data_IF_401781722245
#
_entry.id   IF_401781722245
#
_cell.length_a   1.000
_cell.length_b   1.000
_cell.length_c   1.000
_cell.angle_alpha   90.00
_cell.angle_beta   90.00
_cell.angle_gamma   90.00
#
_symmetry.space_group_name_H-M   'P 1'
#
loop_
_entity.id
_entity.type
_entity.pdbx_description
1 polymer ?
#
# COMPACT_ATOMS: atom_id res chain seq x y z
N UNK A 1 -51.82 -13.09 19.15
CA UNK A 1 -51.27 -11.98 18.68
C UNK A 1 -50.87 -12.45 17.18
N UNK A 2 -51.66 -12.26 16.12
CA UNK A 2 -50.66 -12.25 14.89
C UNK A 2 -49.75 -11.65 14.08
N UNK A 3 -48.66 -11.99 13.87
CA UNK A 3 -48.08 -11.10 13.31
C UNK A 3 -47.73 -11.30 11.92
N UNK A 4 -47.96 -10.58 10.85
CA UNK A 4 -47.78 -10.54 9.63
C UNK A 4 -46.76 -10.39 8.58
N UNK A 5 -46.19 -10.94 8.42
CA UNK A 5 -44.88 -10.78 7.62
C UNK A 5 -45.44 -9.99 6.32
N UNK A 6 -44.56 -8.77 6.11
CA UNK A 6 -44.74 -8.39 4.65
C UNK A 6 -43.98 -8.77 3.65
N UNK A 7 -43.95 -9.50 2.86
CA UNK A 7 -42.90 -9.73 1.69
C UNK A 7 -42.85 -8.48 0.62
N UNK A 8 -42.04 -8.07 0.32
CA UNK A 8 -42.21 -7.24 -0.59
C UNK A 8 -41.33 -7.70 -1.74
N UNK A 9 -41.92 -7.15 -2.75
CA UNK A 9 -41.70 -8.18 -4.25
C UNK A 9 -40.92 -6.85 -4.64
N UNK A 10 -39.86 -6.90 -4.97
CA UNK A 10 -38.74 -6.11 -6.25
C UNK A 10 -39.08 -6.33 -7.37
N UNK A 11 -40.05 -5.91 -8.47
CA UNK A 11 -40.17 -6.11 -9.39
C UNK A 11 -38.89 -5.24 -10.93
N UNK A 12 -38.32 -6.49 -11.02
CA UNK A 12 -37.68 -5.17 -11.92
C UNK A 12 -38.15 -5.55 -13.47
N UNK A 13 -38.32 -3.76 -14.13
CA UNK A 13 -39.02 -3.37 -14.61
C UNK A 13 -37.46 -3.33 -16.00
N UNK A 14 -37.46 -4.31 -16.76
CA UNK A 14 -36.89 -3.91 -18.11
C UNK A 14 -37.84 -3.67 -19.74
N UNK A 15 -37.33 -2.12 -19.48
CA UNK A 15 -37.74 -1.13 -20.82
C UNK A 15 -36.78 -1.45 -21.74
N UNK A 16 -37.32 -2.37 -22.36
CA UNK A 16 -36.90 -2.29 -24.55
C UNK A 16 -37.48 -1.34 -24.32
N UNK A 17 -36.74 0.04 -24.85
CA UNK A 17 -36.95 1.07 -25.63
C UNK A 17 -36.30 0.58 -27.05
N UNK A 18 -36.46 0.33 -28.20
CA UNK A 18 -36.05 0.64 -29.53
C UNK A 18 -36.75 1.74 -30.09
N UNK A 19 -35.99 2.81 -30.26
CA UNK A 19 -36.24 3.93 -31.62
C UNK A 19 -34.95 4.58 -31.72
N UNK A 20 -34.78 4.28 -33.01
CA UNK A 20 -33.63 5.09 -33.11
C UNK A 20 -33.81 6.37 -33.83
N UNK A 21 -32.87 7.17 -33.24
CA UNK A 21 -32.44 8.36 -33.94
C UNK A 21 -30.51 9.07 -34.08
N UNK A 22 -30.27 9.03 -34.70
CA UNK A 22 -28.52 9.00 -35.20
C UNK A 22 -28.45 10.27 -33.86
N UNK A 23 -28.02 9.78 -33.30
CA UNK A 23 -26.94 10.71 -32.57
C UNK A 23 -25.89 10.39 -31.89
N UNK A 24 -24.61 10.18 -32.62
CA UNK A 24 -22.74 9.87 -32.74
C UNK A 24 -22.43 10.45 -31.15
N UNK A 25 -23.12 10.13 -29.97
CA UNK A 25 -22.46 10.03 -28.54
C UNK A 25 -21.91 8.79 -28.50
N UNK A 26 -20.61 8.49 -28.91
CA UNK A 26 -20.40 7.33 -29.13
C UNK A 26 -19.66 7.74 -26.90
N UNK A 27 -20.47 7.06 -25.69
CA UNK A 27 -19.83 6.88 -24.91
C UNK A 27 -18.70 5.76 -25.16
N UNK A 28 -17.61 6.94 -25.43
CA UNK A 28 -16.02 5.41 -25.35
C UNK A 28 -16.53 4.81 -23.62
N UNK A 29 -16.52 3.17 -24.09
CA UNK A 29 -16.63 2.49 -22.68
C UNK A 29 -15.52 3.23 -21.64
N UNK A 30 -15.66 3.38 -20.53
CA UNK A 30 -14.81 3.87 -19.35
C UNK A 30 -13.93 2.64 -19.49
N UNK A 31 -12.73 2.48 -20.06
CA UNK A 31 -11.26 1.74 -20.11
C UNK A 31 -11.27 0.88 -18.71
N UNK A 32 -11.95 -0.14 -18.66
CA UNK A 32 -11.56 -1.16 -17.57
C UNK A 32 -10.44 -0.93 -17.51
N UNK A 33 -10.63 -0.89 -15.65
CA UNK A 33 -9.31 -1.09 -15.15
C UNK A 33 -8.82 -1.72 -13.92
N UNK A 34 -8.00 -1.83 -13.76
CA UNK A 34 -7.56 -2.74 -12.35
C UNK A 34 -6.61 -1.93 -11.13
N UNK A 35 -7.10 -1.18 -9.85
CA UNK A 35 -6.55 -0.74 -9.01
C UNK A 35 -5.92 -1.16 -8.60
N UNK A 36 -4.74 -0.63 -7.86
CA UNK A 36 -3.90 -0.94 -7.05
C UNK A 36 -2.71 0.21 -6.71
N UNK A 37 -2.84 -0.15 -5.16
CA UNK A 37 -2.61 1.01 -3.69
C UNK A 37 -1.58 0.88 -3.54
N UNK A 38 -0.21 1.65 -3.10
CA UNK A 38 0.37 1.86 -2.42
C UNK A 38 0.03 2.65 -0.96
N UNK A 39 0.28 1.75 0.21
CA UNK A 39 0.25 2.65 1.79
C UNK A 39 0.97 1.99 2.42
N UNK A 40 0.79 2.77 3.50
CA UNK A 40 1.52 3.24 4.87
C UNK A 40 1.90 4.08 5.11
N UNK A 41 0.46 5.21 5.42
CA UNK A 41 -0.76 5.24 4.52
C UNK A 41 -0.30 5.33 2.98
N UNK A 42 -1.23 6.14 2.12
CA UNK A 42 -1.40 6.52 1.10
C UNK A 42 -0.13 7.16 0.62
N UNK A 43 0.97 6.63 -0.61
CA UNK A 43 2.01 6.61 -0.82
C UNK A 43 2.35 7.44 -2.38
N UNK A 44 2.19 9.05 -2.28
CA UNK A 44 2.91 9.45 -3.70
C UNK A 44 3.68 9.24 -4.43
N UNK A 45 3.66 9.22 -5.49
CA UNK A 45 4.92 9.41 -6.26
C UNK A 45 5.77 8.00 -6.26
N UNK A 46 5.27 7.09 -6.06
CA UNK A 46 6.38 5.19 -6.37
C UNK A 46 5.97 5.36 -7.81
N UNK A 47 6.85 4.52 -8.18
CA UNK A 47 6.95 3.92 -9.37
C UNK A 47 6.29 2.90 -9.51
N UNK A 48 5.24 2.10 -10.46
CA UNK A 48 4.38 0.98 -10.09
C UNK A 48 4.66 -0.16 -11.41
N UNK A 49 5.09 -1.66 -11.11
CA UNK A 49 5.11 -2.45 -12.11
C UNK A 49 4.45 -3.89 -11.77
N UNK A 50 4.24 -4.14 -13.19
CA UNK A 50 3.36 -5.72 -12.79
C UNK A 50 4.33 -6.61 -13.79
N UNK A 51 4.40 -8.09 -13.27
CA UNK A 51 4.37 -9.20 -14.35
C UNK A 51 3.97 -10.31 -13.61
N UNK A 52 3.37 -10.84 -14.87
CA UNK A 52 2.00 -12.01 -14.67
C UNK A 52 2.66 -13.31 -15.32
N UNK A 53 2.31 -14.68 -15.30
CA UNK A 53 2.33 -15.80 -15.41
C UNK A 53 2.36 -16.07 -16.77
N UNK A 54 1.47 -15.36 -17.49
CA UNK A 54 2.11 -15.72 -19.04
C UNK A 54 2.94 -14.65 -19.51
N UNK A 55 3.81 -14.17 -19.03
CA UNK A 55 4.84 -13.81 -19.47
C UNK A 55 4.62 -12.22 -20.16
N UNK A 56 3.46 -11.60 -19.29
CA UNK A 56 2.82 -10.18 -19.73
C UNK A 56 3.52 -9.23 -18.64
N UNK A 57 3.80 -7.97 -18.88
CA UNK A 57 4.62 -7.34 -18.01
C UNK A 57 4.97 -5.95 -18.29
N UNK A 58 4.84 -5.09 -17.26
CA UNK A 58 5.27 -3.56 -17.88
C UNK A 58 4.85 -2.75 -16.75
N UNK A 59 5.59 -1.16 -17.27
CA UNK A 59 5.25 -0.47 -16.26
C UNK A 59 3.43 0.17 -16.21
N UNK A 60 3.04 0.44 -14.47
CA UNK A 60 1.82 0.80 -14.58
C UNK A 60 1.46 2.54 -13.79
N UNK A 61 2.71 2.80 -14.10
CA UNK A 61 2.62 4.29 -13.85
C UNK A 61 3.09 4.54 -12.41
N UNK A 62 2.64 5.83 -12.13
CA UNK A 62 3.39 6.69 -10.87
C UNK A 62 2.21 6.86 -9.80
N UNK A 63 1.79 6.64 -8.58
CA UNK A 63 1.14 6.58 -7.49
C UNK A 63 0.58 7.93 -7.54
N UNK A 64 -0.84 8.20 -7.31
CA UNK A 64 -1.69 9.27 -7.04
C UNK A 64 -1.51 9.93 -6.04
N UNK A 65 -1.87 10.98 -5.33
CA UNK A 65 -2.32 11.79 -4.46
C UNK A 65 -3.24 10.24 -3.29
N UNK A 66 -3.68 9.30 -3.23
CA UNK A 66 -4.39 8.07 -2.70
C UNK A 66 -3.24 7.05 -2.88
N UNK A 67 -2.58 7.54 -3.41
CA UNK A 67 -1.26 6.27 -3.64
C UNK A 67 -1.78 5.35 -4.63
N UNK A 68 -2.62 5.51 -5.81
CA UNK A 68 -3.24 4.87 -6.71
C UNK A 68 -2.87 4.65 -7.77
N UNK A 69 -2.81 3.58 -8.39
CA UNK A 69 -2.40 3.39 -9.94
C UNK A 69 -3.78 2.71 -10.70
N UNK A 70 -3.92 2.61 -12.03
CA UNK A 70 -4.88 2.46 -12.43
C UNK A 70 -4.54 1.74 -13.75
N UNK A 71 -4.76 0.21 -13.66
CA UNK A 71 -3.81 -0.57 -15.18
C UNK A 71 -4.46 -0.76 -15.76
N UNK A 72 -4.37 -0.57 -17.10
CA UNK A 72 -5.17 -0.83 -17.97
C UNK A 72 -5.16 -1.96 -18.88
N UNK A 73 -3.73 -2.67 -18.73
CA UNK A 73 -3.32 -4.10 -19.70
C UNK A 73 -4.80 -5.20 -19.58
N UNK A 74 -5.23 -5.61 -20.31
CA UNK A 74 -6.09 -7.02 -20.60
C UNK A 74 -5.96 -7.87 -19.46
N UNK A 75 -5.22 -8.47 -19.58
CA UNK A 75 -4.23 -9.42 -18.78
C UNK A 75 -4.70 -9.08 -17.03
N UNK A 76 -3.71 -8.20 -16.73
CA UNK A 76 -4.47 -7.88 -15.54
C UNK A 76 -5.35 -7.55 -15.09
N UNK A 77 -5.93 -6.31 -15.80
CA UNK A 77 -7.54 -6.67 -16.07
C UNK A 77 -8.60 -7.20 -15.56
N UNK A 78 -8.47 -8.51 -16.47
CA UNK A 78 -9.18 -10.27 -16.23
C UNK A 78 -8.96 -11.09 -15.15
N UNK A 79 -7.07 -11.05 -15.13
CA UNK A 79 -6.72 -12.01 -14.39
C UNK A 79 -5.61 -11.93 -13.23
N UNK A 80 -5.85 -10.36 -12.66
CA UNK A 80 -5.15 -9.36 -11.78
C UNK A 80 -4.34 -10.53 -10.65
N UNK A 81 -4.85 -11.74 -9.95
CA UNK A 81 -4.58 -13.03 -9.57
C UNK A 81 -3.24 -13.79 -10.03
N UNK A 82 -3.01 -13.56 -11.59
CA UNK A 82 -1.83 -14.48 -12.52
C UNK A 82 -0.72 -13.20 -12.16
N UNK A 83 -0.53 -12.45 -11.74
CA UNK A 83 0.28 -11.13 -11.71
C UNK A 83 0.79 -10.53 -10.15
N UNK A 84 2.19 -10.77 -9.97
CA UNK A 84 2.11 -9.73 -8.71
C UNK A 84 2.97 -8.42 -9.31
N UNK A 85 3.13 -7.52 -8.50
CA UNK A 85 3.00 -6.22 -8.81
C UNK A 85 4.36 -5.69 -7.58
N UNK A 86 4.91 -4.69 -8.51
CA UNK A 86 6.35 -3.82 -7.15
C UNK A 86 5.72 -2.52 -7.56
N UNK A 87 6.24 -1.81 -6.67
CA UNK A 87 6.13 -0.34 -6.36
C UNK A 87 7.75 -0.04 -5.71
N UNK A 88 8.14 1.39 -6.37
CA UNK A 88 9.42 1.23 -5.93
C UNK A 88 9.57 2.79 -5.76
N UNK A 89 9.91 3.70 -4.47
CA UNK A 89 10.03 4.82 -4.27
C UNK A 89 11.29 5.63 -5.38
N UNK A 90 10.57 6.46 -5.60
CA UNK A 90 11.47 7.72 -6.44
C UNK A 90 11.40 8.76 -5.55
N UNK A 91 12.44 9.63 -6.27
CA UNK A 91 12.47 11.00 -6.00
C UNK A 91 11.30 12.02 -5.36
N UNK A 92 10.71 12.67 -4.82
CA UNK A 92 9.39 12.76 -4.22
C UNK A 92 8.61 11.97 -3.93
N UNK A 93 8.70 10.65 -3.75
CA UNK A 93 7.63 9.55 -3.18
C UNK A 93 7.85 10.30 -1.82
N UNK A 94 6.18 10.31 -1.19
CA UNK A 94 6.14 10.77 0.13
C UNK A 94 4.82 10.19 0.95
N UNK A 95 4.83 9.75 1.93
CA UNK A 95 3.72 9.38 2.57
C UNK A 95 2.31 10.60 3.02
N UNK A 96 1.26 10.33 2.42
CA UNK A 96 0.98 11.51 2.50
C UNK A 96 0.09 12.29 3.62
N UNK A 97 -0.02 11.36 4.42
CA UNK A 97 -0.59 11.47 6.17
C UNK A 97 0.29 12.43 7.16
N UNK A 98 1.74 12.14 6.45
CA UNK A 98 2.41 13.11 7.42
C UNK A 98 4.07 13.28 7.23
N UNK A 99 3.93 12.85 5.82
CA UNK A 99 4.82 13.84 5.24
C UNK A 99 6.39 12.96 4.81
N UNK A 100 6.53 11.95 5.34
CA UNK A 100 7.65 11.21 5.54
C UNK A 100 8.22 11.29 3.86
N UNK A 101 9.31 10.72 3.92
CA UNK A 101 10.33 10.09 2.47
C UNK A 101 9.94 9.01 2.38
N UNK A 102 9.44 8.84 0.96
CA UNK A 102 9.28 7.34 0.75
C UNK A 102 10.00 6.97 -0.24
N UNK A 103 11.32 7.69 -0.76
CA UNK A 103 12.23 7.81 -2.25
C UNK A 103 12.57 6.16 -2.17
N UNK A 104 12.99 5.58 -1.13
CA UNK A 104 13.76 4.61 -0.73
C UNK A 104 13.00 3.34 -0.26
N UNK A 105 11.64 3.35 -0.48
CA UNK A 105 10.64 1.61 -0.06
C UNK A 105 10.40 1.92 -1.00
N UNK A 106 10.22 0.03 -0.90
CA UNK A 106 9.75 -1.08 -1.98
C UNK A 106 8.49 -1.63 -1.14
N UNK A 107 7.61 -1.72 -2.49
CA UNK A 107 6.32 -2.61 -1.53
C UNK A 107 6.13 -3.90 -2.72
N UNK A 108 5.44 -4.97 -2.49
CA UNK A 108 5.43 -5.80 -3.19
C UNK A 108 3.97 -6.44 -2.93
N UNK A 109 3.00 -6.67 -4.20
CA UNK A 109 1.79 -7.65 -4.12
C UNK A 109 2.35 -9.19 -4.68
N UNK A 110 2.47 -10.48 -3.58
CA UNK A 110 2.44 -11.72 -4.10
C UNK A 110 1.65 -11.94 -5.00
N UNK A 111 1.73 -12.62 -6.24
CA UNK A 111 0.83 -13.34 -7.30
C UNK A 111 -0.32 -14.44 -6.19
N UNK A 112 -1.43 -14.61 -6.74
CA UNK A 112 -2.87 -14.78 -6.10
C UNK A 112 -3.23 -14.19 -5.19
N UNK A 113 -2.86 -12.66 -4.62
CA UNK A 113 -3.79 -11.86 -3.51
C UNK A 113 -4.63 -10.61 -4.68
N UNK A 114 -4.41 -10.54 -5.72
CA UNK A 114 -5.26 -9.55 -6.44
C UNK A 114 -5.96 -10.49 -6.99
N UNK A 115 -7.77 -9.24 -6.85
CA UNK A 115 -8.92 -10.06 -7.37
C UNK A 115 -9.50 -9.32 -8.23
N UNK A 116 -9.84 -9.96 -9.67
CA UNK A 116 -10.56 -9.33 -10.47
C UNK A 116 -11.64 -8.38 -9.84
N UNK A 117 -11.56 -6.56 -10.02
CA UNK A 117 -13.09 -5.78 -9.60
C UNK A 117 -12.71 -5.21 -8.55
N UNK A 118 -11.62 -5.67 -7.29
CA UNK A 118 -11.58 -5.17 -6.46
C UNK A 118 -10.16 -4.74 -6.60
N UNK A 119 -9.85 -3.39 -5.53
CA UNK A 119 -8.37 -2.89 -5.33
C UNK A 119 -7.96 -3.69 -4.74
N UNK A 120 -6.36 -3.85 -5.22
CA UNK A 120 -5.40 -4.32 -3.59
C UNK A 120 -4.30 -3.78 -3.52
N UNK A 121 -3.73 -4.02 -2.33
CA UNK A 121 -2.97 -3.22 -1.56
C UNK A 121 -1.74 -3.18 -1.72
N UNK A 122 -0.62 -2.85 -1.93
CA UNK A 122 0.58 -2.96 -1.84
C UNK A 122 1.41 -1.97 -0.64
N UNK A 123 1.60 -2.43 0.35
CA UNK A 123 2.12 -2.64 1.69
C UNK A 123 3.56 -3.07 2.46
N UNK A 124 3.89 -2.86 3.62
CA UNK A 124 4.71 -3.54 4.23
C UNK A 124 4.16 -4.86 4.51
N UNK A 125 3.14 -5.41 4.70
CA UNK A 125 2.69 -6.83 5.25
C UNK A 125 2.49 -7.66 3.96
N UNK A 126 2.40 -7.07 2.73
CA UNK A 126 2.17 -7.53 1.74
C UNK A 126 3.66 -8.07 0.97
N UNK A 127 4.59 -6.54 1.41
CA UNK A 127 5.92 -6.57 0.98
C UNK A 127 6.52 -8.07 1.89
N UNK A 128 6.04 -8.54 3.06
CA UNK A 128 6.68 -9.22 4.07
C UNK A 128 6.53 -10.63 3.39
N UNK A 129 4.94 -10.99 3.14
CA UNK A 129 4.36 -12.10 3.14
C UNK A 129 5.22 -12.39 1.60
N UNK A 130 5.36 -11.45 0.50
CA UNK A 130 6.15 -11.61 -0.96
C UNK A 130 7.22 -12.20 -0.38
N UNK A 131 7.86 -11.19 0.38
CA UNK A 131 9.32 -12.24 0.75
C UNK A 131 9.77 -13.28 1.21
N UNK A 132 8.52 -13.77 1.73
CA UNK A 132 8.34 -15.02 2.70
C UNK A 132 7.72 -15.80 1.73
N UNK A 133 7.24 -15.90 0.59
CA UNK A 133 6.68 -16.34 -0.47
C UNK A 133 7.79 -16.73 -1.49
N UNK A 134 8.56 -15.81 -1.46
CA UNK A 134 9.86 -16.04 -2.84
C UNK A 134 8.99 -15.44 -4.35
N UNK A 135 9.18 -17.08 -4.93
CA UNK A 135 8.45 -17.35 -6.46
C UNK A 135 6.94 -17.97 -6.18
N UNK A 136 6.27 -18.41 -4.76
CA UNK A 136 5.08 -18.98 -4.62
C UNK A 136 4.07 -18.03 -4.61
N UNK A 137 3.03 -18.69 -4.72
CA UNK A 137 1.79 -18.11 -4.89
C UNK A 137 1.11 -17.58 -3.79
N UNK A 138 0.39 -16.43 -3.28
CA UNK A 138 -0.54 -16.26 -2.28
C UNK A 138 -1.15 -17.45 -1.41
N UNK A 139 -1.00 -17.34 -0.65
CA UNK A 139 -2.03 -18.82 0.72
C UNK A 139 -1.82 -17.46 1.73
N UNK A 140 -3.68 -17.71 2.08
CA UNK A 140 -4.09 -17.46 3.28
C UNK A 140 -3.43 -17.83 4.86
N UNK A 141 -3.19 -19.00 4.73
CA UNK A 141 -2.26 -19.35 5.56
C UNK A 141 -0.75 -19.09 5.66
N UNK A 142 -0.21 -18.49 4.55
CA UNK A 142 1.22 -18.14 4.72
C UNK A 142 1.19 -16.79 5.34
N UNK A 143 0.11 -16.05 4.69
CA UNK A 143 -0.30 -14.54 5.10
C UNK A 143 -0.46 -14.75 6.77
N UNK A 144 -1.46 -15.76 7.49
CA UNK A 144 -1.47 -15.56 8.81
C UNK A 144 -0.03 -16.14 9.56
N UNK A 145 0.55 -17.16 9.12
CA UNK A 145 1.47 -17.10 9.62
C UNK A 145 2.39 -16.13 10.06
N UNK A 146 2.64 -14.86 8.85
CA UNK A 146 3.46 -13.68 8.60
C UNK A 146 2.78 -12.93 9.67
N UNK A 147 1.82 -12.32 10.17
CA UNK A 147 0.84 -11.83 10.79
C UNK A 147 0.96 -11.99 12.33
N UNK A 148 1.10 -13.33 12.23
CA UNK A 148 1.17 -13.75 13.62
C UNK A 148 2.47 -14.08 13.97
N UNK A 149 3.74 -13.94 13.30
CA UNK A 149 5.12 -13.47 13.29
C UNK A 149 5.20 -11.65 13.79
N UNK A 150 4.57 -11.23 13.34
CA UNK A 150 4.80 -9.83 13.55
C UNK A 150 3.54 -10.04 14.81
N UNK A 151 3.02 -10.34 15.22
CA UNK A 151 1.71 -10.56 16.51
C UNK A 151 0.75 -9.82 16.42
N UNK A 152 0.55 -9.55 15.22
CA UNK A 152 -0.88 -9.04 15.12
C UNK A 152 -1.92 -10.42 14.67
N UNK A 153 -2.76 -10.36 15.32
CA UNK A 153 -4.04 -11.50 15.52
C UNK A 153 -5.19 -10.95 14.97
N UNK A 154 -5.79 -10.22 14.11
CA UNK A 154 -6.62 -9.48 13.10
C UNK A 154 -7.59 -10.74 13.44
N UNK A 155 -8.14 -11.74 13.03
CA UNK A 155 -8.95 -12.77 12.82
C UNK A 155 -9.62 -13.31 13.98
N UNK A 156 -9.18 -13.54 14.49
CA UNK A 156 -9.57 -14.25 16.06
C UNK A 156 -10.26 -12.87 16.56
N UNK A 157 -9.33 -11.89 16.62
CA UNK A 157 -10.22 -10.30 17.41
C UNK A 157 -11.08 -9.99 16.80
N UNK A 158 -11.63 -10.11 15.75
CA UNK A 158 -12.13 -9.05 14.50
C UNK A 158 -13.45 -9.45 14.00
N UNK A 159 -13.12 -11.01 13.70
CA UNK A 159 -13.90 -11.80 12.23
C UNK A 159 -13.10 -11.48 10.97
N UNK A 160 -12.62 -10.37 10.75
CA UNK A 160 -11.89 -9.58 9.79
C UNK A 160 -11.07 -10.18 9.03
N UNK A 161 -10.90 -10.86 7.93
CA UNK A 161 -10.35 -12.25 6.96
C UNK A 161 -8.87 -11.62 6.96
N UNK A 162 -7.58 -12.15 6.85
CA UNK A 162 -6.70 -11.36 6.34
C UNK A 162 -6.46 -10.97 5.24
N UNK A 163 -7.21 -11.87 4.44
CA UNK A 163 -7.60 -11.22 2.87
C UNK A 163 -8.08 -10.15 2.82
N UNK A 164 -8.96 -10.14 3.26
CA UNK A 164 -9.68 -8.62 3.49
C UNK A 164 -8.95 -7.15 4.09
N UNK A 165 -7.83 -7.53 4.74
CA UNK A 165 -7.13 -6.65 5.36
C UNK A 165 -5.79 -6.21 4.41
N UNK A 166 -5.40 -7.40 3.68
CA UNK A 166 -4.56 -7.57 2.68
C UNK A 166 -4.95 -6.64 1.31
N UNK A 167 -6.08 -6.68 0.91
CA UNK A 167 -6.55 -6.31 -0.57
C UNK A 167 -7.17 -4.55 -0.21
N UNK A 168 -7.52 -4.17 0.73
CA UNK A 168 -7.98 -2.80 1.31
C UNK A 168 -7.43 -2.53 3.02
N UNK A 169 -6.29 -2.35 3.04
CA UNK A 169 -5.60 -1.97 4.77
C UNK A 169 -6.28 -0.88 4.61
N UNK A 170 -6.08 0.34 4.16
CA UNK A 170 -7.20 1.60 4.82
C UNK A 170 -8.62 1.52 4.84
N UNK A 171 -9.04 1.15 4.08
CA UNK A 171 -11.18 0.80 3.88
C UNK A 171 -10.90 -0.21 6.17
N UNK A 172 -10.14 -0.91 5.97
CA UNK A 172 -10.03 -1.83 7.32
C UNK A 172 -9.83 -1.21 8.44
N UNK A 173 -8.72 -0.19 8.04
CA UNK A 173 -8.17 0.09 9.72
C UNK A 173 -8.71 1.52 9.88
N UNK A 174 -9.78 2.02 8.67
CA UNK A 174 -10.53 3.23 9.37
C UNK A 174 -11.92 3.18 9.06
N UNK A 175 -12.40 1.81 8.80
CA UNK A 175 -14.01 1.80 9.14
C UNK A 175 -14.38 0.58 9.62
N UNK A 176 -13.60 -0.56 9.42
CA UNK A 176 -14.08 -1.75 9.85
C UNK A 176 -13.56 -2.30 11.38
N UNK A 177 -11.92 -2.03 11.65
CA UNK A 177 -11.76 -2.68 12.93
C UNK A 177 -12.73 -1.30 13.83
N UNK A 178 -13.33 -1.60 14.68
CA UNK A 178 -13.51 -0.47 16.34
C UNK A 178 -12.89 -1.10 17.49
N UNK A 179 -11.31 -1.88 17.34
CA UNK A 179 -10.85 -1.89 18.19
C UNK A 179 -9.47 -0.75 18.40
N UNK A 180 -9.31 0.21 18.96
CA UNK A 180 -8.71 1.33 18.89
C UNK A 180 -7.37 0.78 18.98
N UNK A 181 -6.92 0.17 20.00
CA UNK A 181 -5.89 -0.58 20.41
C UNK A 181 -5.27 -1.35 19.44
N UNK A 182 -6.16 -2.65 18.49
CA UNK A 182 -5.80 -3.20 17.54
C UNK A 182 -5.30 -2.18 16.47
N UNK A 183 -5.95 -1.52 15.76
CA UNK A 183 -5.66 0.04 15.25
C UNK A 183 -4.29 0.43 15.25
N UNK A 184 -4.23 0.61 16.68
CA UNK A 184 -2.61 1.59 16.86
C UNK A 184 -1.79 0.54 16.37
N UNK A 185 -1.59 -1.08 17.02
CA UNK A 185 -1.01 -1.77 16.68
C UNK A 185 -0.38 -2.16 15.17
N UNK A 186 -1.51 -2.18 14.55
CA UNK A 186 -1.28 -2.63 12.90
C UNK A 186 -0.63 -1.23 12.56
N UNK A 187 -0.92 0.17 12.45
CA UNK A 187 -0.40 1.19 12.72
C UNK A 187 0.95 1.35 12.79
N UNK A 188 1.10 0.89 14.15
CA UNK A 188 2.51 1.13 14.57
C UNK A 188 3.60 -0.20 13.99
N UNK A 189 3.37 -1.55 14.01
CA UNK A 189 3.83 -2.32 12.96
C UNK A 189 4.26 -1.97 11.68
N UNK A 190 3.06 -1.53 10.76
CA UNK A 190 3.53 -1.11 9.29
C UNK A 190 4.15 -0.15 9.27
N UNK A 191 4.10 0.93 9.77
CA UNK A 191 5.14 2.05 9.95
C UNK A 191 6.53 1.30 10.46
N UNK A 192 6.98 0.55 11.18
CA UNK A 192 7.89 -0.20 11.50
C UNK A 192 8.36 -1.05 10.46
N UNK A 193 7.91 -1.83 10.68
CA UNK A 193 7.72 -2.65 8.80
C UNK A 193 8.65 -2.15 7.62
N UNK A 194 7.98 -1.07 7.27
CA UNK A 194 8.31 -0.17 6.15
C UNK A 194 9.95 0.07 6.43
N UNK A 195 10.21 0.39 8.01
CA UNK A 195 11.50 1.10 7.77
C UNK A 195 12.70 0.16 7.80
N UNK A 196 11.95 -1.34 8.50
CA UNK A 196 13.10 -2.47 8.54
C UNK A 196 13.04 -3.16 7.22
N UNK A 197 12.03 -2.86 6.28
CA UNK A 197 12.33 -3.61 5.00
C UNK A 197 13.26 -2.30 4.30
N UNK A 198 13.54 -1.48 4.36
CA UNK A 198 14.25 -0.38 3.58
C UNK A 198 15.79 -0.74 4.05
N UNK A 199 16.01 -0.65 5.67
CA UNK A 199 17.31 -0.84 6.05
C UNK A 199 17.55 -1.83 6.17
N UNK A 200 17.22 -3.16 5.86
CA UNK A 200 17.17 -4.75 5.74
C UNK A 200 16.90 -5.38 4.47
N UNK A 201 17.13 -4.68 3.26
CA UNK A 201 16.51 -5.17 2.33
C UNK A 201 16.89 -6.84 2.21
N UNK A 202 17.83 -7.42 2.66
CA UNK A 202 18.01 -8.93 2.36
C UNK A 202 18.50 -10.25 3.54
N UNK A 203 17.85 -9.60 4.59
CA UNK A 203 17.49 -9.85 6.29
C UNK A 203 16.32 -11.28 5.65
N UNK A 204 16.44 -12.40 5.98
CA UNK A 204 15.37 -13.42 6.38
C UNK A 204 13.80 -12.58 6.01
N UNK A 205 12.88 -13.46 5.80
CA UNK A 205 11.40 -12.61 6.37
C UNK A 205 11.04 -12.99 7.68
N UNK A 206 11.60 -13.73 8.12
CA UNK A 206 11.45 -14.41 9.88
C UNK A 206 12.07 -13.44 10.45
N UNK A 207 13.06 -12.74 10.45
CA UNK A 207 14.58 -12.26 11.31
C UNK A 207 13.13 -10.18 10.88
N UNK A 208 12.86 -10.18 9.75
CA UNK A 208 12.30 -8.78 9.68
C UNK A 208 10.60 -8.57 10.39
N UNK A 209 10.14 -9.83 10.11
CA UNK A 209 9.15 -9.92 10.81
C UNK A 209 9.27 -10.09 12.70
N UNK A 210 10.24 -10.60 12.96
CA UNK A 210 10.57 -10.47 14.94
C UNK A 210 11.41 -9.00 15.22
N UNK A 211 11.51 -8.22 14.39
CA UNK A 211 12.68 -7.57 13.98
C UNK A 211 11.07 -6.13 14.48
N UNK A 212 10.41 -6.31 13.27
CA UNK A 212 8.93 -5.61 13.16
C UNK A 212 8.51 -5.90 14.72
N UNK A 213 7.84 -6.90 15.27
CA UNK A 213 7.41 -6.81 16.13
C UNK A 213 7.93 -6.82 17.26
N UNK A 214 9.18 -6.59 17.80
CA UNK A 214 10.37 -6.41 19.04
C UNK A 214 9.77 -4.77 18.81
N UNK A 215 9.98 -3.69 17.97
CA UNK A 215 10.25 -2.06 17.62
C UNK A 215 8.60 -1.94 17.92
N UNK A 216 7.78 -2.69 17.04
CA UNK A 216 6.52 -2.41 17.16
C UNK A 216 6.05 -2.23 18.83
N UNK A 217 6.08 -3.37 19.70
CA UNK A 217 5.63 -3.06 20.78
C UNK A 217 6.16 -1.84 21.46
N UNK A 218 7.80 -1.94 21.38
CA UNK A 218 8.46 -0.43 21.99
C UNK A 218 7.84 0.56 21.72
N UNK A 219 7.43 0.73 20.30
CA UNK A 219 6.22 2.22 19.76
C UNK A 219 5.29 2.38 20.82
N UNK A 220 4.42 1.13 20.54
CA UNK A 220 3.18 1.26 21.40
C UNK A 220 2.97 1.18 22.94
N UNK A 221 3.96 0.61 23.83
CA UNK A 221 4.47 1.05 24.68
C UNK A 221 4.52 2.47 25.73
N UNK A 222 5.23 3.44 24.19
CA UNK A 222 5.42 4.62 24.75
C UNK A 222 4.45 5.25 23.89
N UNK A 223 3.61 5.13 23.02
CA UNK A 223 2.56 5.45 22.08
C UNK A 223 1.33 4.97 21.80
N UNK A 224 0.67 4.27 23.18
CA UNK A 224 -0.66 3.51 23.07
C UNK A 224 -1.77 3.44 22.08
N UNK A 225 -1.72 4.77 21.44
CA UNK A 225 -2.72 5.18 20.78
C UNK A 225 -2.02 5.63 18.69
N UNK A 226 -0.82 5.06 18.68
CA UNK A 226 0.28 5.65 17.69
C UNK A 226 -1.22 5.40 16.53
N UNK A 227 -0.90 6.19 15.75
CA UNK A 227 -0.15 7.56 15.50
C UNK A 227 -0.18 8.88 16.35
N UNK A 228 -1.14 8.77 17.33
CA UNK A 228 -1.41 10.14 17.92
C UNK A 228 -0.08 9.87 19.34
N UNK A 229 0.25 11.14 19.73
CA UNK A 229 1.36 11.25 20.14
C UNK A 229 1.00 11.41 22.14
N UNK A 230 -0.54 11.33 22.13
CA UNK A 230 -0.46 11.07 23.80
C UNK A 230 -2.35 11.26 23.54
N UNK A 231 -3.08 11.82 24.44
CA UNK A 231 -4.21 11.83 24.62
C UNK A 231 -5.04 12.62 24.13
N UNK A 232 -4.62 13.06 23.29
CA UNK A 232 -4.45 14.75 21.97
C UNK A 232 -5.10 14.05 20.67
N UNK A 233 -5.38 15.23 19.25
CA UNK A 233 -5.45 14.33 18.30
C UNK A 233 -3.77 14.76 17.06
N UNK A 234 -2.84 15.45 18.04
CA UNK A 234 -1.55 15.37 17.75
C UNK A 234 -1.39 13.72 17.33
N UNK A 235 -0.91 14.15 16.34
CA UNK A 235 -0.49 12.75 15.58
C UNK A 235 1.43 12.89 14.92
N UNK A 236 1.93 11.64 15.18
CA UNK A 236 3.68 11.27 15.14
C UNK A 236 3.84 10.19 13.90
N UNK A 237 4.63 10.47 13.37
CA UNK A 237 5.33 9.41 12.97
C UNK A 237 7.16 9.10 13.45
N UNK A 238 7.74 7.75 13.39
CA UNK A 238 9.12 7.82 13.36
C UNK A 238 9.44 7.22 12.44
N UNK A 239 10.81 7.83 12.75
CA UNK A 239 11.74 7.09 11.31
C UNK A 239 12.86 6.49 11.35
N UNK A 240 12.87 5.74 11.66
CA UNK A 240 14.44 4.80 12.08
C UNK A 240 14.97 4.30 10.73
N UNK A 241 14.93 5.29 9.29
CA UNK A 241 16.18 4.97 8.63
C UNK A 241 17.25 6.37 8.71
N UNK A 242 16.64 7.11 9.69
CA UNK A 242 17.80 8.25 10.14
C UNK A 242 19.08 7.92 11.05
N UNK A 243 18.61 6.75 11.75
CA UNK A 243 19.50 5.98 12.75
C UNK A 243 19.30 4.37 12.63
N UNK A 244 20.25 3.54 11.59
CA UNK A 244 20.04 2.66 11.45
C UNK A 244 20.36 1.55 12.72
N UNK A 245 20.76 1.98 13.40
CA UNK A 245 21.57 1.07 14.50
C UNK A 245 20.83 0.06 15.01
N UNK A 246 19.35 0.54 15.98
CA UNK A 246 18.69 -0.16 16.49
C UNK A 246 17.72 -1.58 15.19
N UNK A 247 17.43 -0.96 14.06
CA UNK A 247 17.06 -1.92 12.97
C UNK A 247 17.91 -3.15 12.73
N UNK A 248 19.25 -2.45 12.95
CA UNK A 248 20.86 -3.85 12.30
C UNK A 248 20.94 -4.38 13.39
N UNK A 249 21.11 -4.09 14.51
CA UNK A 249 21.11 -4.81 15.95
C UNK A 249 20.07 -5.70 15.85
N UNK A 250 18.29 -5.31 16.17
CA UNK A 250 17.19 -6.60 16.43
C UNK A 250 17.41 -7.41 15.00
N UNK A 251 17.35 -6.95 14.09
CA UNK A 251 17.85 -8.09 12.69
C UNK A 251 18.40 -9.14 13.10
N UNK A 252 19.96 -8.55 12.58
CA UNK A 252 20.70 -9.14 13.14
C UNK A 252 20.75 -10.67 14.51
N UNK A 253 20.14 -10.19 15.54
CA UNK A 253 20.32 -10.85 17.01
C UNK A 253 18.87 -11.00 17.53
N UNK A 254 17.88 -11.80 16.96
CA UNK A 254 16.55 -11.95 16.58
C UNK A 254 16.27 -12.30 17.89
N UNK A 255 16.93 -13.53 18.93
CA UNK A 255 16.85 -14.17 19.91
C UNK A 255 17.05 -13.65 21.41
N UNK A 256 17.88 -12.34 20.94
CA UNK A 256 18.62 -11.55 21.92
C UNK A 256 17.81 -10.68 22.34
N UNK A 257 18.10 -10.40 24.14
CA UNK A 257 16.77 -9.26 24.80
C UNK A 257 17.73 -7.89 24.36
N UNK A 258 17.36 -6.80 23.55
CA UNK A 258 17.99 -5.68 23.07
C UNK A 258 17.27 -4.61 23.55
N UNK A 259 18.08 -3.32 24.44
CA UNK A 259 17.25 -2.31 24.09
C UNK A 259 16.97 -1.46 23.51
N UNK A 260 15.82 -1.22 22.90
CA UNK A 260 14.85 -0.60 21.87
C UNK A 260 15.33 0.87 22.24
N UNK A 261 16.28 2.10 21.52
CA UNK A 261 15.60 3.33 21.89
C UNK A 261 15.23 3.84 20.41
N UNK A 262 13.91 4.22 20.81
CA UNK A 262 13.06 4.85 19.85
C UNK A 262 13.77 6.39 19.24
N UNK A 263 13.26 6.64 18.30
CA UNK A 263 13.84 7.75 17.07
C UNK A 263 12.46 9.21 17.52
N UNK A 264 13.21 10.51 17.90
CA UNK A 264 12.78 11.56 18.52
C UNK A 264 11.46 11.33 17.11
N UNK A 265 10.17 11.20 17.97
CA UNK A 265 8.81 11.57 17.45
C UNK A 265 8.84 12.92 16.45
N UNK A 266 8.27 12.55 15.20
CA UNK A 266 8.28 14.37 14.35
C UNK A 266 6.97 14.15 14.27
N UNK A 267 6.43 15.36 14.47
CA UNK A 267 5.03 16.00 13.84
C UNK A 267 4.45 15.11 12.73
N UNK A 268 3.43 14.64 12.20
CA UNK A 268 3.27 14.69 11.23
C UNK A 268 2.08 15.67 10.65
N UNK A 269 2.87 16.14 9.42
CA UNK A 269 2.12 16.82 8.61
C UNK A 269 1.53 16.76 7.06
N UNK A 270 0.42 16.47 7.08
CA UNK A 270 0.14 15.90 5.86
C UNK A 270 0.34 16.92 4.59
N UNK A 271 0.10 16.18 3.65
CA UNK A 271 0.88 16.74 2.20
C UNK A 271 -0.37 17.17 1.57
N UNK A 272 0.17 18.50 1.14
CA UNK A 272 -1.38 19.20 0.39
C UNK A 272 -1.15 18.77 -1.03
N UNK A 273 -2.85 18.37 -1.33
CA UNK A 273 -3.20 18.01 -2.35
C UNK A 273 -3.12 18.93 -3.16
N UNK A 274 -3.30 19.80 -3.22
CA UNK A 274 -3.45 20.88 -4.43
C UNK A 274 -1.93 21.11 -5.11
N UNK A 275 -0.85 20.70 -4.06
CA UNK A 275 0.43 20.90 -5.28
C UNK A 275 0.57 19.84 -6.46
N UNK A 276 0.68 19.44 -7.60
CA UNK A 276 1.01 18.57 -9.00
C UNK A 276 2.14 17.62 -8.15
N UNK A 277 2.26 16.21 -8.43
CA UNK A 277 3.10 15.81 -8.00
C UNK A 277 4.88 16.46 -9.06
N UNK A 278 6.14 16.75 -8.17
CA UNK A 278 7.30 17.24 -8.91
C UNK A 278 7.81 16.24 -9.57
N UNK A 279 7.60 16.87 -10.71
CA UNK A 279 7.52 16.33 -12.27
C UNK A 279 9.00 16.18 -12.42
N UNK A 280 9.98 15.21 -12.10
CA UNK A 280 11.22 15.36 -12.57
C UNK A 280 11.38 15.65 -14.11
N UNK A 281 12.18 17.45 -13.90
CA UNK A 281 12.12 17.46 -15.36
C UNK A 281 12.95 16.80 -15.84
N UNK A 282 12.54 16.01 -17.16
CA UNK A 282 13.53 15.69 -18.47
C UNK A 282 14.30 16.66 -19.23
N UNK A 283 15.74 16.94 -18.83
CA UNK A 283 16.58 17.87 -19.23
C UNK A 283 16.32 17.78 -20.71
N UNK A 284 15.82 18.63 -21.26
CA UNK A 284 16.01 19.25 -22.87
C UNK A 284 16.98 19.81 -23.39
N UNK A 285 17.37 18.56 -24.21
CA UNK A 285 18.80 18.63 -24.58
C UNK A 285 18.43 19.96 -25.67
N UNK A 286 18.91 20.88 -25.14
CA UNK A 286 19.03 22.35 -26.33
C UNK A 286 20.01 21.55 -28.14
N UNK A 287 19.18 21.79 -28.73
CA UNK A 287 19.68 22.14 -30.25
C UNK A 287 20.11 23.42 -30.72
N UNK A 288 21.84 23.49 -30.27
CA UNK A 288 22.23 24.47 -31.29
C UNK A 288 21.41 24.60 -32.75
N UNK A 289 20.69 25.51 -33.12
CA UNK A 289 20.61 26.01 -34.36
C UNK A 289 22.11 26.66 -35.04
N UNK A 290 22.90 25.81 -35.72
CA UNK A 290 24.09 27.04 -36.31
C UNK A 290 23.05 27.59 -37.66
N UNK A 291 22.40 28.59 -37.81
CA UNK A 291 22.19 29.33 -38.58
C UNK A 291 23.24 30.42 -39.49
N UNK A 292 24.03 29.64 -40.12
CA UNK A 292 24.99 30.90 -40.76
C UNK A 292 24.15 31.46 -42.14
N UNK A 293 23.65 32.64 -41.96
CA UNK A 293 23.31 33.32 -43.52
C UNK A 293 24.71 33.88 -43.72
N UNK A 294 25.06 34.06 -45.25
CA UNK A 294 26.04 34.64 -45.67
C UNK A 294 24.94 35.19 -46.64
N UNK A 295 24.81 36.77 -46.84
CA UNK A 295 24.49 37.74 -47.68
C UNK A 295 25.24 38.35 -48.61
N UNK A 296 25.13 38.51 -49.80
CA UNK A 296 25.51 39.60 -50.99
C UNK A 296 24.41 40.44 -50.74
#
# INVERSE_FOLDING_TARGET
MKMKILAAAVACSMLAACGGSDNDNSVTPEDASHSVMAYDPAVRGMNASYSCDNGTSGSAGTTDNDGIVKITNTTVVNTPDTCSFTFTGATGAVDMSNGKDMSKVSYKIPRGLAKAGSIVTASPLTTLIANKLGDAEYTESAAIEVLSDLGLDVTNSTGISVEQLLLNTENVLETQLSNASLVAQVRATTAVLSDVLVVSPNASADNVAQAAKKIANEVIKTYPNYPKSGSGDDEIYLDFTADTTVINDVVSNPGKDIVITLPEAKPSKPVDTTEPPATGGTGGTGGEDNGGGTGD
#
